data_IF_507930735173
#
_entry.id   IF_507930735173
#
_cell.length_a   1.000
_cell.length_b   1.000
_cell.length_c   1.000
_cell.angle_alpha   90.00
_cell.angle_beta   90.00
_cell.angle_gamma   90.00
#
_symmetry.space_group_name_H-M   'P 1'
#
loop_
_entity.id
_entity.type
_entity.pdbx_description
1 polymer ?
#
# COMPACT_ATOMS: atom_id res chain seq x y z
N UNK A 1 17.26 12.00 -3.25
CA UNK A 1 16.54 10.53 -2.64
C UNK A 1 15.98 10.73 -2.01
N UNK A 2 14.60 11.19 -0.65
CA UNK A 2 14.38 11.25 -0.02
C UNK A 2 13.23 11.57 0.46
N UNK A 3 12.15 11.58 -0.65
CA UNK A 3 10.78 11.46 -0.25
C UNK A 3 9.81 10.31 -0.40
N UNK A 4 9.47 9.95 -0.04
CA UNK A 4 8.35 8.50 0.29
C UNK A 4 6.75 9.26 0.18
N UNK A 5 6.09 8.87 -0.39
CA UNK A 5 4.61 9.27 -1.14
C UNK A 5 3.95 8.07 -0.59
N UNK A 6 2.98 8.80 0.78
CA UNK A 6 1.97 7.92 1.42
C UNK A 6 0.61 7.81 1.07
N UNK A 7 0.02 6.66 0.42
CA UNK A 7 -1.56 6.52 -0.57
C UNK A 7 -2.52 5.52 0.64
N UNK A 8 -3.29 6.03 0.48
CA UNK A 8 -4.54 5.12 1.10
C UNK A 8 -4.82 3.74 0.29
N UNK A 9 -4.90 2.42 0.64
CA UNK A 9 -5.70 1.73 0.33
C UNK A 9 -6.72 1.83 -1.20
N UNK A 10 -7.82 2.33 -0.47
CA UNK A 10 -9.36 3.04 -1.16
C UNK A 10 -8.52 3.28 -2.34
N UNK A 11 -7.74 4.71 -2.12
CA UNK A 11 -7.32 5.24 -3.74
C UNK A 11 -6.93 4.73 -4.71
N UNK A 12 -5.94 3.80 -4.39
CA UNK A 12 -4.87 2.73 -5.04
C UNK A 12 -5.89 1.73 -5.96
N UNK A 13 -6.77 0.93 -5.02
CA UNK A 13 -8.01 -0.26 -5.06
C UNK A 13 -8.68 0.45 -6.46
N UNK A 14 -9.61 1.70 -5.84
CA UNK A 14 -10.63 2.28 -6.89
C UNK A 14 -9.94 2.28 -8.47
N UNK A 15 -8.27 2.26 -8.94
CA UNK A 15 -8.10 2.22 -10.16
C UNK A 15 -6.76 1.49 -10.47
N UNK A 16 -7.00 0.43 -9.78
CA UNK A 16 -5.86 -0.51 -9.45
C UNK A 16 -4.47 -0.58 -10.72
N UNK A 17 -5.22 -0.79 -11.97
CA UNK A 17 -4.45 -1.15 -13.25
C UNK A 17 -3.46 0.32 -13.72
N UNK A 18 -4.29 1.56 -13.57
CA UNK A 18 -3.87 2.70 -13.90
C UNK A 18 -2.55 2.82 -12.69
N UNK A 19 -2.81 2.83 -11.36
CA UNK A 19 -1.96 2.85 -10.60
C UNK A 19 -0.84 2.36 -10.43
N UNK A 20 -0.76 1.09 -10.98
CA UNK A 20 0.17 0.31 -11.40
C UNK A 20 1.46 1.24 -12.27
N UNK A 21 0.94 1.74 -13.34
CA UNK A 21 1.81 2.49 -14.39
C UNK A 21 2.52 3.51 -13.89
N UNK A 22 1.41 3.94 -13.53
CA UNK A 22 1.91 5.72 -12.55
C UNK A 22 3.09 5.54 -11.65
N UNK A 23 2.98 4.87 -10.88
CA UNK A 23 3.69 4.68 -9.72
C UNK A 23 5.39 3.98 -10.08
N UNK A 24 4.92 3.10 -11.37
CA UNK A 24 6.34 2.64 -11.79
C UNK A 24 7.04 3.66 -12.82
N UNK A 25 6.32 4.78 -13.47
CA UNK A 25 6.58 6.35 -13.83
C UNK A 25 7.43 7.11 -12.81
N UNK A 26 6.97 7.26 -11.29
CA UNK A 26 7.45 8.31 -10.00
C UNK A 26 8.51 7.57 -9.33
N UNK A 27 8.59 5.93 -9.35
CA UNK A 27 9.58 5.25 -9.20
C UNK A 27 11.36 5.64 -9.84
N UNK A 28 10.56 5.63 -11.44
CA UNK A 28 11.82 5.72 -12.46
C UNK A 28 12.43 7.31 -12.01
N UNK A 29 11.79 8.62 -11.50
CA UNK A 29 12.19 9.50 -11.34
C UNK A 29 12.88 9.56 -10.01
N UNK A 30 12.59 8.54 -9.30
CA UNK A 30 13.57 8.27 -7.99
C UNK A 30 12.91 8.53 -6.32
N UNK A 31 11.25 8.10 -6.74
CA UNK A 31 10.05 8.43 -6.09
C UNK A 31 10.19 7.19 -4.94
N UNK A 32 9.72 6.98 -4.07
CA UNK A 32 9.74 5.79 -3.03
C UNK A 32 8.21 6.06 -2.33
N UNK A 33 6.83 4.76 -2.68
CA UNK A 33 5.92 4.83 -2.45
C UNK A 33 5.84 3.86 -0.98
N UNK A 34 5.04 4.14 0.05
CA UNK A 34 4.35 3.15 1.23
C UNK A 34 2.27 3.33 0.87
N UNK A 35 1.93 2.38 1.12
CA UNK A 35 0.57 2.17 1.53
C UNK A 35 0.41 2.09 2.69
N UNK A 36 -0.45 2.58 2.84
CA UNK A 36 -1.64 2.84 4.71
C UNK A 36 -2.49 2.20 4.68
N UNK A 37 -3.00 1.99 5.88
CA UNK A 37 -4.60 1.50 5.89
C UNK A 37 -4.71 0.11 5.63
N UNK A 38 -3.86 -0.61 5.45
CA UNK A 38 -3.79 -1.89 4.40
C UNK A 38 -4.78 -2.92 5.34
N UNK A 39 -5.86 -3.80 4.67
CA UNK A 39 -6.40 -4.57 5.66
C UNK A 39 -7.98 -4.08 5.94
N UNK A 40 -8.13 -2.63 5.70
CA UNK A 40 -9.25 -1.87 5.89
C UNK A 40 -10.77 -2.64 4.94
N UNK A 41 -10.38 -3.04 3.74
CA UNK A 41 -10.99 -3.35 2.63
C UNK A 41 -10.82 -3.29 1.17
N UNK A 42 -10.98 -4.34 0.53
CA UNK A 42 -11.11 -4.46 -1.04
C UNK A 42 -9.56 -4.97 -1.65
N UNK A 43 -8.24 -5.10 -1.48
CA UNK A 43 -7.59 -5.47 -1.77
C UNK A 43 -6.90 -6.73 -1.82
N UNK A 44 -6.79 -7.60 -2.91
CA UNK A 44 -6.26 -8.95 -2.62
C UNK A 44 -4.37 -8.98 -2.23
N UNK A 45 -3.92 -9.73 -1.93
CA UNK A 45 -2.78 -9.96 -1.64
C UNK A 45 -2.35 -9.63 -3.66
N UNK A 46 -2.93 -10.66 -4.40
CA UNK A 46 -2.56 -10.22 -5.32
C UNK A 46 -2.20 -8.98 -6.59
N UNK A 47 -2.92 -8.45 -6.01
CA UNK A 47 -2.57 -6.42 -6.34
C UNK A 47 -1.48 -6.19 -5.71
N UNK A 48 -1.39 -6.38 -4.85
CA UNK A 48 -0.65 -5.47 -3.65
C UNK A 48 1.18 -6.08 -4.45
N UNK A 49 1.47 -7.39 -4.64
CA UNK A 49 2.23 -8.03 -5.68
C UNK A 49 2.96 -7.09 -6.85
N UNK A 50 1.66 -6.48 -7.74
CA UNK A 50 2.38 -5.52 -8.47
C UNK A 50 2.41 -4.10 -8.18
N UNK A 51 2.21 -3.64 -7.32
CA UNK A 51 2.36 -2.40 -6.57
C UNK A 51 3.65 -2.11 -6.50
N UNK A 52 4.84 -1.18 -6.82
CA UNK A 52 6.03 -0.66 -6.64
C UNK A 52 6.14 0.04 -5.47
N UNK A 53 5.62 -0.88 -4.15
CA UNK A 53 6.13 -0.31 -2.94
C UNK A 53 7.20 -0.56 -2.29
N UNK A 54 7.26 0.46 -0.77
CA UNK A 54 8.61 0.53 -0.36
C UNK A 54 8.17 -0.16 0.69
N UNK A 55 7.27 0.40 1.72
CA UNK A 55 6.50 0.09 2.84
C UNK A 55 5.55 -0.09 2.53
N UNK A 56 4.90 -1.45 3.41
CA UNK A 56 3.43 -1.51 3.75
C UNK A 56 2.71 -1.14 5.48
N UNK A 57 1.59 -0.55 5.84
CA UNK A 57 1.78 -0.37 6.83
C UNK A 57 -0.15 -1.06 6.86
N UNK A 58 0.19 -2.23 7.72
CA UNK A 58 -1.03 -2.64 8.16
C UNK A 58 -1.85 -2.13 8.95
N UNK A 59 -3.11 -1.86 8.53
CA UNK A 59 -3.73 -1.05 9.80
C UNK A 59 -4.16 -1.52 11.38
N UNK A 60 -4.16 -0.55 12.30
CA UNK A 60 -4.15 -0.96 13.61
C UNK A 60 -5.46 -2.07 14.03
N UNK A 61 -6.64 -2.06 13.66
CA UNK A 61 -7.44 -3.29 13.60
C UNK A 61 -6.87 -4.68 13.82
N UNK A 62 -6.31 -4.51 13.02
CA UNK A 62 -5.45 -6.07 12.06
C UNK A 62 -4.97 -6.52 14.17
N UNK A 63 -4.51 -5.93 14.01
CA UNK A 63 -3.61 -5.89 15.66
C UNK A 63 -4.18 -5.69 17.43
N UNK A 64 -5.28 -4.80 17.16
CA UNK A 64 -6.25 -4.57 18.19
C UNK A 64 -6.76 -6.01 18.38
N UNK A 65 -7.07 -6.77 17.35
CA UNK A 65 -7.96 -7.94 18.05
C UNK A 65 -7.51 -8.95 18.48
N UNK A 66 -5.80 -9.22 18.10
CA UNK A 66 -5.22 -10.83 18.17
C UNK A 66 -5.44 -10.99 19.55
N UNK A 67 -5.84 -12.07 19.66
CA UNK A 67 -5.83 -12.65 21.49
C UNK A 67 -4.70 -12.96 22.15
N UNK A 68 -4.66 -11.81 23.35
CA UNK A 68 -3.69 -11.76 24.05
C UNK A 68 -3.02 -12.83 24.31
N UNK A 69 -2.28 -13.49 24.47
CA UNK A 69 -1.27 -14.79 24.62
C UNK A 69 -1.74 -14.70 25.96
N UNK A 70 -2.21 -15.34 26.69
CA UNK A 70 -3.11 -16.08 27.95
C UNK A 70 -3.73 -17.04 28.44
#
# INVERSE_FOLDING_TARGET
KYLTLELTESLVMDHAERAVDTLRQLVDLGLKFSMDDFGTGYSSLSYLKRLPLDELKIDRSFITDLPNKS
#
